data_IF_073501682250
#
_entry.id   IF_073501682250
#
_cell.length_a   1.000
_cell.length_b   1.000
_cell.length_c   1.000
_cell.angle_alpha   90.00
_cell.angle_beta   90.00
_cell.angle_gamma   90.00
#
_symmetry.space_group_name_H-M   'P 1'
#
loop_
_entity.id
_entity.type
_entity.pdbx_description
1 polymer ?
#
# COMPACT_ATOMS: atom_id res chain seq x y z
N UNK A 1 20.07 -13.52 7.35
CA UNK A 1 20.08 -12.29 6.81
C UNK A 1 18.98 -12.56 5.31
N UNK A 2 17.96 -12.09 5.73
CA UNK A 2 16.33 -12.44 4.37
C UNK A 2 16.96 -11.77 2.85
N UNK A 3 17.25 -12.56 2.32
CA UNK A 3 17.47 -12.10 0.96
C UNK A 3 16.31 -10.70 0.60
N UNK A 4 17.41 -9.45 0.63
CA UNK A 4 16.62 -8.55 -0.28
C UNK A 4 15.61 -8.29 -1.50
N UNK A 5 14.59 -7.64 -1.38
CA UNK A 5 13.50 -7.82 -2.67
C UNK A 5 14.01 -8.11 -3.80
N UNK A 6 13.48 -9.31 -4.99
CA UNK A 6 13.90 -9.38 -6.03
C UNK A 6 13.19 -8.64 -6.78
N UNK A 7 13.91 -7.29 -7.30
CA UNK A 7 13.84 -6.65 -8.34
C UNK A 7 12.77 -6.96 -9.80
N UNK A 8 12.11 -6.25 -10.39
CA UNK A 8 11.39 -7.04 -11.89
C UNK A 8 12.42 -6.23 -12.43
N UNK A 9 12.85 -6.72 -13.28
CA UNK A 9 13.36 -6.63 -14.73
C UNK A 9 12.84 -5.83 -15.27
N UNK A 10 11.63 -5.47 -15.48
CA UNK A 10 10.74 -4.36 -16.42
C UNK A 10 11.00 -3.08 -15.67
N UNK A 11 10.61 -2.41 -16.27
CA UNK A 11 10.18 -1.05 -16.23
C UNK A 11 8.80 -0.10 -16.75
N UNK A 12 7.94 -0.01 -15.88
CA UNK A 12 6.72 0.18 -16.62
C UNK A 12 6.71 1.95 -16.57
N UNK A 13 5.93 2.34 -18.06
CA UNK A 13 5.97 3.96 -17.80
C UNK A 13 4.81 3.90 -17.22
N UNK A 14 4.42 4.86 -16.70
CA UNK A 14 3.22 5.52 -15.90
C UNK A 14 2.82 7.05 -16.38
N UNK A 15 1.83 7.93 -16.30
CA UNK A 15 1.82 8.91 -16.71
C UNK A 15 2.09 10.04 -16.08
N UNK A 16 2.52 9.90 -14.61
CA UNK A 16 3.26 10.64 -13.84
C UNK A 16 4.34 10.43 -14.26
N UNK A 17 5.57 9.25 -14.51
CA UNK A 17 6.94 8.78 -14.59
C UNK A 17 7.03 6.92 -14.29
N UNK A 18 7.99 6.18 -14.48
CA UNK A 18 7.95 5.11 -14.92
C UNK A 18 8.32 4.62 -13.63
N UNK A 19 8.31 3.75 -13.51
CA UNK A 19 8.58 2.69 -11.53
C UNK A 19 8.85 1.33 -11.99
N UNK A 20 9.29 1.14 -11.03
CA UNK A 20 9.91 -0.56 -10.86
C UNK A 20 9.19 -0.84 -9.44
N UNK A 21 8.81 -2.31 -9.96
CA UNK A 21 8.29 -3.12 -8.60
C UNK A 21 9.12 -4.43 -8.36
N UNK A 22 8.85 -5.27 -7.68
CA UNK A 22 9.67 -6.45 -6.91
C UNK A 22 8.38 -7.75 -7.76
N UNK A 23 9.78 -8.99 -7.59
CA UNK A 23 8.24 -10.27 -7.78
C UNK A 23 8.43 -10.94 -6.83
N UNK A 24 7.24 -11.27 -6.16
CA UNK A 24 6.95 -12.03 -4.96
C UNK A 24 6.69 -13.18 -5.31
N UNK A 25 7.49 -14.52 -5.04
CA UNK A 25 7.05 -16.01 -5.04
C UNK A 25 6.08 -16.05 -3.95
N UNK A 26 5.63 -16.85 -4.24
CA UNK A 26 4.22 -17.99 -3.09
C UNK A 26 4.79 -19.23 -2.87
N UNK A 27 4.60 -19.35 -1.69
CA UNK A 27 5.01 -21.05 -1.22
C UNK A 27 4.37 -22.08 -2.13
N UNK A 28 3.31 -21.43 -2.73
CA UNK A 28 2.37 -22.76 -3.12
C UNK A 28 3.27 -23.03 -4.42
N UNK A 29 3.37 -24.13 -4.64
CA UNK A 29 3.72 -24.73 -6.06
C UNK A 29 3.12 -24.87 -7.43
N UNK A 30 1.62 -24.26 -7.19
CA UNK A 30 0.85 -23.79 -8.18
C UNK A 30 0.86 -22.59 -8.64
N UNK A 31 1.44 -21.79 -7.92
CA UNK A 31 1.70 -20.04 -8.42
C UNK A 31 2.87 -19.54 -8.74
N UNK A 32 2.62 -19.08 -9.76
CA UNK A 32 4.06 -18.22 -10.76
C UNK A 32 4.31 -17.62 -9.97
N UNK A 33 5.61 -16.25 -9.94
CA UNK A 33 5.24 -15.78 -9.26
C UNK A 33 5.00 -14.44 -10.06
N UNK A 34 4.76 -13.53 -9.07
CA UNK A 34 3.46 -12.14 -9.68
C UNK A 34 5.05 -10.78 -9.49
N UNK A 35 4.48 -10.18 -10.76
CA UNK A 35 5.01 -8.84 -10.16
C UNK A 35 4.12 -7.97 -9.41
N UNK A 36 4.83 -7.14 -8.52
CA UNK A 36 4.12 -6.28 -7.72
C UNK A 36 4.68 -4.94 -7.17
N UNK A 37 3.71 -4.15 -7.53
CA UNK A 37 4.21 -2.38 -7.35
C UNK A 37 3.15 -1.70 -6.26
N UNK A 38 4.24 -1.23 -5.20
CA UNK A 38 3.86 -0.55 -4.04
C UNK A 38 3.80 0.51 -3.98
N UNK A 39 3.09 1.50 -3.51
CA UNK A 39 3.01 2.56 -3.37
C UNK A 39 3.04 3.60 -4.21
N UNK A 40 2.61 3.06 -5.16
CA UNK A 40 2.53 4.20 -6.84
C UNK A 40 1.62 5.07 -6.04
N UNK A 41 2.49 6.56 -6.03
CA UNK A 41 1.36 7.97 -6.09
C UNK A 41 -0.02 8.18 -7.52
N UNK A 42 -0.73 7.84 -7.19
CA UNK A 42 -2.41 8.27 -7.98
C UNK A 42 -2.91 9.80 -7.68
N UNK A 43 -2.65 10.38 -6.55
CA UNK A 43 -2.72 11.41 -6.82
C UNK A 43 -1.82 12.49 -5.52
N UNK A 44 -2.04 13.81 -5.89
CA UNK A 44 -0.98 14.50 -5.43
C UNK A 44 -1.38 14.64 -3.53
N UNK A 45 -0.86 15.09 -2.66
CA UNK A 45 -0.45 14.45 -1.15
C UNK A 45 -1.95 15.46 -0.82
N UNK A 46 -2.84 14.85 0.00
CA UNK A 46 -4.15 15.84 0.35
C UNK A 46 -3.82 16.62 1.73
N UNK A 47 -2.75 17.15 1.93
CA UNK A 47 -2.32 18.13 2.74
C UNK A 47 -2.33 19.50 2.58
N UNK A 48 -2.39 20.20 3.81
CA UNK A 48 -2.17 21.97 3.94
C UNK A 48 -3.37 22.11 3.47
N UNK A 49 -3.43 22.69 2.10
CA UNK A 49 -4.68 23.91 1.37
C UNK A 49 -5.07 22.71 0.57
N UNK A 50 -4.56 21.35 0.28
CA UNK A 50 -5.50 20.21 -0.24
C UNK A 50 -6.25 19.43 0.24
N UNK A 51 -6.46 19.68 2.16
CA UNK A 51 -7.15 19.08 2.82
C UNK A 51 -8.73 19.56 2.87
N UNK A 52 -9.31 18.27 2.64
CA UNK A 52 -10.74 18.31 2.23
C UNK A 52 -11.38 19.09 0.57
N UNK A 53 -10.47 19.00 -0.02
CA UNK A 53 -10.81 19.38 -1.93
C UNK A 53 -10.52 18.16 -2.21
N UNK A 54 -11.17 18.11 -2.96
CA UNK A 54 -11.07 16.91 -4.36
C UNK A 54 -9.91 15.98 -4.63
N UNK A 55 -9.60 15.01 -5.09
CA UNK A 55 -8.34 15.02 -5.05
C UNK A 55 -7.21 15.42 -6.83
N UNK A 56 -5.79 15.76 -6.48
CA UNK A 56 -5.66 16.16 -7.33
C UNK A 56 -4.91 15.70 -8.32
N UNK A 57 -4.30 15.47 -9.44
CA UNK A 57 -3.71 14.56 -10.36
C UNK A 57 -2.37 14.04 -9.54
N UNK A 58 -1.46 13.31 -9.98
CA UNK A 58 -0.05 13.04 -9.27
C UNK A 58 1.02 14.07 -9.87
N UNK A 59 2.08 14.47 -8.65
CA UNK A 59 3.16 15.27 -9.04
C UNK A 59 3.67 14.02 -9.89
N UNK A 60 4.48 15.12 -11.18
CA UNK A 60 5.28 13.71 -12.23
C UNK A 60 6.47 13.74 -11.42
N UNK A 61 7.31 12.68 -11.38
CA UNK A 61 8.65 12.45 -11.22
C UNK A 61 9.88 11.87 -11.88
N UNK A 62 11.43 12.41 -11.91
CA UNK A 62 12.11 12.28 -12.97
C UNK A 62 13.15 10.84 -12.07
N UNK A 63 12.97 10.01 -13.36
CA UNK A 63 13.74 8.77 -12.98
C UNK A 63 12.67 7.92 -12.29
N UNK A 64 13.28 6.45 -12.45
CA UNK A 64 12.29 5.40 -12.06
C UNK A 64 12.18 5.61 -10.33
N UNK A 65 10.92 5.39 -10.03
CA UNK A 65 10.79 5.33 -8.92
C UNK A 65 10.48 4.16 -8.58
N UNK A 66 10.92 3.71 -6.84
CA UNK A 66 10.63 2.13 -6.41
C UNK A 66 9.67 2.00 -5.98
N UNK A 67 8.86 1.14 -6.08
CA UNK A 67 7.73 0.39 -6.23
C UNK A 67 7.68 -1.04 -5.25
N UNK A 68 8.24 -0.84 -4.75
CA UNK A 68 8.96 -2.22 -3.14
C UNK A 68 8.01 -2.01 -2.02
N UNK A 69 7.69 -0.87 -1.29
CA UNK A 69 7.26 -0.57 0.03
C UNK A 69 6.45 -0.40 0.28
N UNK A 70 5.13 -1.01 0.96
CA UNK A 70 3.87 -0.61 1.34
C UNK A 70 4.15 0.86 1.54
N UNK A 71 3.10 1.84 1.43
CA UNK A 71 3.26 3.40 1.68
C UNK A 71 2.20 3.60 2.82
N UNK A 72 2.68 4.40 3.91
CA UNK A 72 1.72 4.67 5.33
C UNK A 72 0.43 4.23 4.96
N UNK A 73 -0.30 3.84 6.21
CA UNK A 73 -2.08 4.18 5.72
C UNK A 73 -2.45 5.50 6.13
N UNK A 74 -3.51 6.31 5.53
CA UNK A 74 -4.59 6.98 5.95
C UNK A 74 -4.46 7.37 7.30
N UNK A 75 -4.27 8.22 7.99
CA UNK A 75 -4.68 8.76 9.43
C UNK A 75 -6.11 8.19 9.98
N UNK A 76 -6.24 7.64 10.40
CA UNK A 76 -7.47 6.60 11.18
C UNK A 76 -7.35 6.64 12.68
N UNK A 77 -8.84 6.98 13.75
CA UNK A 77 -8.70 6.60 14.69
C UNK A 77 -8.93 4.93 15.03
N UNK A 78 -8.04 4.47 15.65
CA UNK A 78 -8.28 2.90 15.84
C UNK A 78 -9.49 2.55 16.56
N UNK A 79 -10.35 1.50 16.55
CA UNK A 79 -11.39 1.02 17.59
C UNK A 79 -10.65 0.63 18.99
N UNK A 80 -11.62 1.46 19.66
CA UNK A 80 -11.47 0.90 21.39
C UNK A 80 -11.82 -0.55 21.19
N UNK A 81 -10.52 -1.51 21.09
CA UNK A 81 -10.53 -2.93 21.51
C UNK A 81 -10.89 -3.22 23.21
N UNK A 82 -10.53 -2.17 23.73
CA UNK A 82 -11.25 -2.20 25.57
C UNK A 82 -12.67 -2.88 25.89
N UNK A 83 -13.08 -2.04 25.13
CA UNK A 83 -14.48 -2.10 25.95
C UNK A 83 -15.09 -3.48 24.62
N UNK A 84 -15.21 -4.40 25.38
CA UNK A 84 -15.23 -5.95 25.06
C UNK A 84 -16.82 -6.09 25.00
N UNK A 85 -17.29 -5.89 26.30
CA UNK A 85 -18.67 -5.90 26.80
C UNK A 85 -19.37 -4.90 26.03
N UNK A 86 -19.71 -3.90 25.33
CA UNK A 86 -20.37 -3.32 25.04
C UNK A 86 -20.46 -3.57 23.31
N UNK A 87 -19.41 -4.22 22.81
CA UNK A 87 -19.42 -4.25 21.33
C UNK A 87 -19.67 -5.51 20.72
N UNK A 88 -20.66 -5.31 19.66
CA UNK A 88 -21.23 -6.77 19.46
C UNK A 88 -20.46 -7.82 18.73
N UNK A 89 -20.40 -8.90 18.80
CA UNK A 89 -19.41 -10.37 18.60
C UNK A 89 -18.97 -10.51 17.13
N UNK A 90 -19.85 -10.01 16.32
CA UNK A 90 -19.13 -9.92 14.51
C UNK A 90 -18.17 -8.70 14.74
N UNK A 91 -18.22 -7.81 15.02
CA UNK A 91 -18.11 -6.41 15.52
C UNK A 91 -16.38 -6.44 16.21
N UNK A 92 -16.70 -7.45 17.11
CA UNK A 92 -15.11 -7.66 18.29
C UNK A 92 -14.07 -8.30 17.34
N UNK A 93 -14.86 -9.78 16.91
CA UNK A 93 -14.24 -10.56 15.72
C UNK A 93 -13.52 -9.87 14.32
N UNK A 94 -14.35 -9.11 14.27
CA UNK A 94 -13.77 -8.27 12.79
C UNK A 94 -12.69 -7.38 12.84
N UNK A 95 -12.78 -6.59 14.30
CA UNK A 95 -11.44 -5.75 14.89
C UNK A 95 -10.37 -6.18 15.25
N UNK A 96 -10.77 -7.78 15.55
CA UNK A 96 -9.62 -8.71 15.77
C UNK A 96 -8.73 -9.12 14.84
N UNK A 97 -9.18 -9.45 13.19
CA UNK A 97 -8.24 -9.36 12.76
C UNK A 97 -7.86 -8.40 11.63
N UNK A 98 -8.33 -7.36 12.10
CA UNK A 98 -7.86 -6.19 11.53
C UNK A 98 -6.54 -5.43 11.93
N UNK A 99 -6.48 -6.09 13.42
CA UNK A 99 -5.36 -4.97 14.26
C UNK A 99 -4.29 -5.92 14.52
N UNK A 100 -4.41 -7.18 14.17
CA UNK A 100 -3.01 -8.34 13.78
C UNK A 100 -1.95 -8.42 12.62
#
# INVERSE_FOLDING_TARGET
>A
VEPGPRYSSRIVDTQAGPVRGVIQSSNSRHVEPVEIFYGIPYAAPPVGVRRFTPAQEPLPWVGTRLADTLPPVCPQQLPDATNVSATPRARLQQLQQLLT
#
